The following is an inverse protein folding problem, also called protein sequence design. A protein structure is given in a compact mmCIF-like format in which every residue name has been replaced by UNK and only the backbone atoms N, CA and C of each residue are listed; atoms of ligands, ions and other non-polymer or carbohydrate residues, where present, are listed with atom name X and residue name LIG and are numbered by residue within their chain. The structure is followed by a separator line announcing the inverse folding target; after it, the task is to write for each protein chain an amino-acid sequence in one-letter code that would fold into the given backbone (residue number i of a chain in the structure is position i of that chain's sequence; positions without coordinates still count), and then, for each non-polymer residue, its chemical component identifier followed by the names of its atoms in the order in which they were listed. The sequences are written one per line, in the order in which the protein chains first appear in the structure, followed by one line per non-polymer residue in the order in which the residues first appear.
data_IF_474606547079
#
_entry.id   IF_474606547079
#
_cell.length_a   1.000
_cell.length_b   1.000
_cell.length_c   1.000
_cell.angle_alpha   90.00
_cell.angle_beta   90.00
_cell.angle_gamma   90.00
#
_symmetry.space_group_name_H-M   'P 1'
#
loop_
_entity.id
_entity.type
_entity.pdbx_description
1 polymer ?
#
# COMPACT_ATOMS: atom_id res chain seq x y z
N UNK A 1 -7.72 23.37 23.05
CA UNK A 1 -8.16 21.91 22.24
C UNK A 1 -8.64 22.01 20.79
N UNK A 2 -9.06 23.32 20.16
CA UNK A 2 -9.76 23.76 19.01
C UNK A 2 -8.41 24.06 17.42
N UNK A 3 -7.28 24.73 18.26
CA UNK A 3 -5.80 25.09 17.49
C UNK A 3 -5.81 23.55 16.95
N UNK A 4 -5.74 22.49 17.79
CA UNK A 4 -4.58 21.36 17.22
C UNK A 4 -5.54 20.58 16.42
N UNK A 5 -6.71 20.91 16.38
CA UNK A 5 -7.80 20.29 15.37
C UNK A 5 -7.69 20.70 14.17
N UNK A 6 -7.69 22.20 13.80
CA UNK A 6 -7.48 22.76 12.96
C UNK A 6 -5.91 22.56 12.42
N UNK A 7 -5.05 22.57 12.85
CA UNK A 7 -3.49 21.85 12.25
C UNK A 7 -3.56 20.71 11.67
N UNK A 8 -4.41 19.69 11.93
CA UNK A 8 -4.30 18.18 11.69
C UNK A 8 -5.44 18.26 10.72
N UNK A 9 -6.58 19.11 10.40
CA UNK A 9 -7.26 19.06 9.37
C UNK A 9 -6.53 19.71 8.05
N UNK A 10 -6.11 20.92 8.37
CA UNK A 10 -4.87 21.94 7.73
C UNK A 10 -4.14 20.45 6.88
N UNK A 11 -3.43 20.29 8.01
CA UNK A 11 -2.01 19.13 6.99
C UNK A 11 -3.13 17.90 6.36
N UNK A 12 -4.25 17.00 6.14
CA UNK A 12 -4.77 16.22 5.64
C UNK A 12 -5.20 16.79 4.35
N UNK A 13 -5.68 18.36 5.01
CA UNK A 13 -5.81 18.99 3.51
C UNK A 13 -4.60 19.03 2.37
N UNK A 14 -3.93 19.78 3.26
CA UNK A 14 -2.43 19.65 2.19
C UNK A 14 -1.70 18.71 1.33
N UNK A 15 -1.60 17.40 2.45
CA UNK A 15 -1.22 16.56 2.22
C UNK A 15 -1.98 15.66 0.62
N UNK A 16 -3.64 15.71 1.17
CA UNK A 16 -4.63 15.36 0.20
C UNK A 16 -4.41 15.99 -1.07
N UNK A 17 -4.36 17.32 -1.03
CA UNK A 17 -3.89 18.45 -2.38
C UNK A 17 -2.74 18.08 -2.79
N UNK A 18 -1.11 17.58 -1.99
CA UNK A 18 -0.03 17.53 -2.63
C UNK A 18 -0.20 15.83 -3.23
N UNK A 19 -1.14 14.98 -3.25
CA UNK A 19 -1.07 13.69 -4.52
C UNK A 19 -2.07 14.12 -5.55
N UNK A 20 -2.18 15.18 -5.82
CA UNK A 20 -3.05 15.58 -7.44
C UNK A 20 -2.07 16.52 -7.39
N UNK A 21 -1.15 17.69 -6.95
CA UNK A 21 0.06 18.43 -7.94
C UNK A 21 0.60 17.79 -8.49
N UNK A 22 0.53 18.48 -9.70
CA UNK A 22 1.27 18.05 -10.93
C UNK A 22 1.29 16.75 -11.58
N UNK A 23 -0.03 16.07 -11.02
CA UNK A 23 -0.39 14.83 -11.28
C UNK A 23 -0.53 14.45 -12.77
N UNK A 24 -1.26 15.71 -13.39
CA UNK A 24 -1.07 15.28 -14.87
C UNK A 24 -0.23 15.80 -15.76
N UNK A 25 1.33 16.67 -15.23
CA UNK A 25 1.90 17.24 -16.08
C UNK A 25 2.85 16.80 -16.71
N UNK A 26 3.98 15.55 -15.73
CA UNK A 26 4.86 14.81 -16.06
C UNK A 26 4.50 13.55 -17.23
N UNK A 27 5.13 13.59 -18.03
CA UNK A 27 4.93 12.39 -19.15
C UNK A 27 4.90 10.96 -18.19
N UNK A 28 4.21 10.13 -19.18
CA UNK A 28 3.75 8.75 -18.62
C UNK A 28 5.10 7.71 -18.31
N UNK A 29 5.90 7.48 -17.42
CA UNK A 29 7.35 6.55 -18.00
C UNK A 29 6.62 5.16 -18.45
N UNK A 30 7.99 5.30 -20.21
CA UNK A 30 7.38 3.99 -21.03
C UNK A 30 7.55 2.72 -20.23
N UNK A 31 8.26 2.53 -19.23
CA UNK A 31 7.99 0.71 -18.97
C UNK A 31 7.56 0.24 -18.14
N UNK A 32 6.44 0.90 -17.40
CA UNK A 32 5.37 0.81 -16.70
C UNK A 32 4.09 1.23 -16.49
N UNK A 33 4.10 3.18 -16.53
CA UNK A 33 2.99 3.62 -16.73
C UNK A 33 2.26 4.16 -18.10
N UNK A 34 3.34 3.71 -18.76
CA UNK A 34 2.28 4.01 -20.36
C UNK A 34 2.14 2.62 -20.62
N UNK A 35 2.81 1.74 -20.73
CA UNK A 35 1.83 0.42 -20.96
C UNK A 35 0.43 0.60 -20.30
N UNK A 36 -0.12 0.69 -18.74
CA UNK A 36 -0.86 0.44 -18.32
C UNK A 36 -2.38 1.27 -18.99
N UNK A 37 -1.86 2.72 -18.99
CA UNK A 37 -2.39 4.08 -19.67
C UNK A 37 -3.04 3.56 -21.12
N UNK A 38 -1.78 2.86 -22.05
CA UNK A 38 -2.45 2.31 -23.89
C UNK A 38 -3.04 1.41 -23.27
N UNK A 39 -2.82 0.33 -22.67
CA UNK A 39 -4.19 -0.77 -22.34
C UNK A 39 -5.28 -0.51 -22.41
N UNK A 40 -5.56 0.84 -21.20
CA UNK A 40 -6.38 0.87 -20.74
C UNK A 40 -7.18 2.04 -22.01
N UNK A 41 -6.49 2.66 -23.01
CA UNK A 41 -6.68 4.00 -23.73
C UNK A 41 -7.28 2.90 -25.34
N UNK A 42 -6.56 2.06 -25.60
CA UNK A 42 -6.92 0.72 -26.72
C UNK A 42 -8.56 -0.29 -26.25
N UNK A 43 -8.99 -0.58 -24.79
CA UNK A 43 -10.11 -0.65 -24.43
C UNK A 43 -11.03 0.31 -24.13
N UNK A 44 -10.78 1.44 -24.12
CA UNK A 44 -11.51 3.00 -24.34
C UNK A 44 -12.22 3.45 -25.77
N UNK A 45 -11.34 3.01 -26.82
CA UNK A 45 -10.96 3.38 -28.06
C UNK A 45 -12.19 2.17 -28.94
N UNK A 46 -11.25 1.05 -28.57
CA UNK A 46 -12.44 -0.15 -29.34
C UNK A 46 -13.22 -0.46 -28.56
N UNK A 47 -13.66 -0.23 -27.50
CA UNK A 47 -14.97 -0.84 -26.51
C UNK A 47 -14.87 -2.06 -26.19
N UNK A 48 -13.31 -2.81 -26.58
CA UNK A 48 -13.53 -4.38 -26.05
C UNK A 48 -12.98 -4.09 -24.76
N UNK A 49 -13.79 -4.37 -23.75
CA UNK A 49 -12.82 -4.53 -22.40
C UNK A 49 -12.61 -5.55 -21.96
N UNK A 50 -12.76 -6.24 -22.46
CA UNK A 50 -12.61 -7.89 -22.42
C UNK A 50 -11.11 -8.32 -22.75
N UNK A 51 -11.07 -7.84 -23.55
CA UNK A 51 -9.30 -8.35 -24.11
C UNK A 51 -8.31 -7.51 -23.91
N UNK A 52 -7.33 -7.57 -22.91
CA UNK A 52 -6.38 -6.10 -23.09
C UNK A 52 -5.49 -6.49 -24.12
N UNK A 53 -5.42 -5.69 -24.85
CA UNK A 53 -3.97 -5.12 -26.13
C UNK A 53 -3.33 -4.07 -25.56
N UNK A 54 -2.30 -4.60 -25.91
CA UNK A 54 -0.73 -3.21 -25.87
C UNK A 54 -0.11 -3.23 -27.51
N UNK A 55 -0.31 -1.73 -28.10
CA UNK A 55 0.11 -1.54 -29.53
C UNK A 55 -0.85 -2.80 -29.92
N UNK A 56 -2.58 -2.78 -30.21
CA UNK A 56 -2.83 -3.50 -30.41
C UNK A 56 -2.81 -5.46 -30.12
N UNK A 57 -1.85 -5.62 -29.69
CA UNK A 57 -1.62 -6.84 -29.82
C UNK A 57 -2.18 -7.45 -28.40
N UNK A 58 -2.77 -9.03 -27.95
CA UNK A 58 -2.92 -9.34 -26.43
C UNK A 58 -2.34 -9.48 -26.26
N UNK A 59 -2.51 -8.34 -24.62
CA UNK A 59 -1.41 -8.55 -23.81
C UNK A 59 -2.21 -8.92 -22.31
N UNK A 60 -2.60 -10.53 -21.91
CA UNK A 60 -2.90 -10.85 -20.88
C UNK A 60 -2.03 -11.26 -20.02
N UNK A 61 -0.72 -9.59 -19.68
CA UNK A 61 -0.43 -9.93 -18.02
C UNK A 61 -0.48 -9.73 -17.33
N UNK A 62 -2.09 -8.96 -17.06
CA UNK A 62 -2.84 -8.43 -15.80
C UNK A 62 -4.10 -8.56 -16.22
N UNK A 63 -5.03 -9.01 -15.38
CA UNK A 63 -6.45 -9.17 -15.63
C UNK A 63 -6.51 -7.42 -15.59
N UNK A 64 -8.02 -7.26 -15.77
CA UNK A 64 -8.54 -6.23 -16.08
C UNK A 64 -8.89 -4.91 -15.42
N UNK A 65 -9.24 -5.34 -14.25
CA UNK A 65 -9.87 -4.39 -13.05
C UNK A 65 -9.26 -3.15 -12.92
N UNK A 66 -8.01 -3.07 -13.33
CA UNK A 66 -7.23 -1.63 -12.99
C UNK A 66 -7.54 -0.75 -14.43
N UNK A 67 -7.21 -2.08 -15.60
CA UNK A 67 -7.12 -0.96 -16.94
C UNK A 67 -8.90 -0.50 -16.78
N UNK A 68 -9.86 -1.59 -16.35
CA UNK A 68 -10.92 -0.82 -16.23
C UNK A 68 -11.46 0.70 -15.54
N UNK A 69 -10.81 0.71 -14.73
CA UNK A 69 -11.03 1.95 -13.60
C UNK A 69 -10.07 3.35 -14.31
N UNK A 70 -8.93 3.33 -15.24
CA UNK A 70 -8.56 4.11 -16.20
C UNK A 70 -9.44 4.51 -17.23
N UNK A 71 -9.85 3.26 -17.96
CA UNK A 71 -10.64 3.60 -18.56
C UNK A 71 -11.88 4.31 -18.74
N UNK A 72 -12.50 3.85 -17.43
CA UNK A 72 -13.77 4.93 -16.78
C UNK A 72 -12.98 6.08 -16.41
N UNK A 73 -12.17 5.90 -16.01
CA UNK A 73 -11.47 7.80 -15.89
C UNK A 73 -10.99 8.73 -17.56
N UNK A 74 -11.11 8.26 -18.22
CA UNK A 74 -11.10 8.67 -19.52
C UNK A 74 -11.89 8.72 -20.12
N UNK A 75 -13.53 8.28 -19.76
CA UNK A 75 -14.55 8.59 -20.36
C UNK A 75 -15.13 9.71 -19.42
N UNK A 76 -14.89 9.94 -18.15
CA UNK A 76 -14.84 10.94 -17.33
C UNK A 76 -14.39 12.24 -17.44
N UNK A 77 -12.81 11.97 -17.92
CA UNK A 77 -11.77 13.34 -17.65
C UNK A 77 -11.23 13.28 -18.59
N UNK A 78 -11.77 12.73 -19.63
CA UNK A 78 -10.91 12.26 -20.88
C UNK A 78 -9.20 11.80 -21.02
N UNK A 79 -8.50 11.40 -22.06
CA UNK A 79 -8.00 10.35 -22.37
C UNK A 79 -6.24 11.81 -21.88
N UNK A 80 -5.73 11.56 -21.07
CA UNK A 80 -4.60 12.60 -20.56
C UNK A 80 -3.84 11.82 -19.35
N UNK A 81 -2.96 12.18 -18.80
CA UNK A 81 -1.74 11.80 -17.93
C UNK A 81 -2.43 11.79 -16.15
N UNK A 82 -3.66 12.87 -16.01
CA UNK A 82 -3.76 13.07 -14.89
C UNK A 82 -5.06 12.05 -15.06
N UNK A 83 -6.22 11.93 -15.68
CA UNK A 83 -6.91 10.80 -15.89
C UNK A 83 -6.15 9.07 -15.98
N UNK A 84 -5.13 8.80 -16.44
CA UNK A 84 -4.57 7.89 -16.27
C UNK A 84 -3.99 7.86 -15.04
N UNK A 85 -3.67 8.48 -14.25
CA UNK A 85 -3.05 7.99 -12.68
C UNK A 85 -4.29 8.51 -11.39
N UNK A 86 -4.94 9.32 -11.97
CA UNK A 86 -6.46 9.27 -11.45
C UNK A 86 -6.69 8.09 -10.56
N UNK A 87 -7.09 6.76 -10.50
CA UNK A 87 -7.61 5.82 -10.44
C UNK A 87 -6.30 4.90 -9.42
N UNK A 88 -5.41 4.86 -9.34
CA UNK A 88 -4.58 5.12 -8.31
C UNK A 88 -3.89 6.30 -7.45
N UNK A 89 -4.51 7.26 -7.44
CA UNK A 89 -4.12 8.21 -6.36
C UNK A 89 -5.27 7.89 -5.64
N UNK A 90 -6.85 7.90 -6.34
CA UNK A 90 -8.21 7.59 -5.41
C UNK A 90 -7.73 6.26 -4.16
N UNK A 91 -7.31 5.55 -4.81
CA UNK A 91 -6.92 4.33 -4.35
C UNK A 91 -6.03 5.08 -3.02
N UNK A 92 -5.26 5.69 -3.47
CA UNK A 92 -4.31 5.78 -2.43
C UNK A 92 -4.92 6.55 -1.33
N UNK A 93 -5.65 7.55 -1.19
CA UNK A 93 -6.67 8.32 -0.39
C UNK A 93 -7.44 7.40 0.34
N UNK A 94 -8.43 6.44 -0.46
CA UNK A 94 -9.30 5.29 0.70
C UNK A 94 -8.28 4.67 1.61
N UNK A 95 -7.06 4.46 1.15
CA UNK A 95 -6.02 3.69 1.99
C UNK A 95 -5.69 4.66 3.35
N UNK A 96 -5.33 5.62 3.04
CA UNK A 96 -5.12 6.85 4.13
C UNK A 96 -6.15 6.54 5.09
N UNK A 97 -7.49 7.35 4.30
CA UNK A 97 -9.10 7.20 4.95
C UNK A 97 -9.42 6.08 5.76
N UNK A 98 -9.05 4.38 5.18
CA UNK A 98 -8.66 3.39 6.05
C UNK A 98 -8.44 2.92 6.91
N UNK A 99 -7.12 3.33 7.09
CA UNK A 99 -5.89 3.23 7.92
C UNK A 99 -6.21 4.32 9.16
N UNK A 100 -6.82 5.38 8.95
CA UNK A 100 -7.61 5.90 10.01
C UNK A 100 -8.74 5.02 10.94
N UNK A 101 -9.95 4.94 9.68
CA UNK A 101 -10.96 4.13 10.40
C UNK A 101 -10.25 2.76 11.11
N UNK A 102 -8.99 1.73 10.22
CA UNK A 102 -8.87 0.44 10.52
C UNK A 102 -8.21 0.99 12.44
N UNK A 103 -7.45 2.11 13.00
CA UNK A 103 -7.16 2.37 14.19
C UNK A 103 -7.87 2.99 15.26
N UNK A 104 -8.69 4.05 14.59
CA UNK A 104 -9.66 4.57 15.67
C UNK A 104 -11.24 2.90 15.81
N UNK A 105 -11.78 2.20 14.95
CA UNK A 105 -12.90 1.60 15.01
C UNK A 105 -12.31 0.10 15.30
N UNK A 106 -11.33 -0.64 14.97
CA UNK A 106 -11.03 -1.93 14.66
C UNK A 106 -10.18 -2.10 15.55
N UNK A 107 -9.15 -0.95 16.15
CA UNK A 107 -8.59 -1.14 17.39
C UNK A 107 -9.17 -0.40 18.58
N UNK A 108 -9.90 0.59 18.45
CA UNK A 108 -10.64 1.28 19.66
C UNK A 108 -9.36 2.08 20.01
N UNK A 109 -8.55 2.42 19.28
CA UNK A 109 -7.81 3.75 19.86
C UNK A 109 -8.24 4.84 19.90
N UNK A 110 -7.89 6.25 20.57
CA UNK A 110 -7.53 7.84 20.31
C UNK A 110 -7.63 8.33 19.17
N UNK A 111 -8.44 9.36 18.66
CA UNK A 111 -8.41 9.84 17.47
C UNK A 111 -7.14 10.51 17.18
N UNK A 112 -6.08 10.81 17.94
CA UNK A 112 -4.84 11.05 18.12
C UNK A 112 -3.92 10.21 17.13
N UNK A 113 -3.89 8.99 17.86
CA UNK A 113 -2.87 7.77 17.25
C UNK A 113 -3.53 7.57 15.86
N UNK A 114 -5.15 7.58 15.78
CA UNK A 114 -6.00 7.44 14.06
C UNK A 114 -5.40 8.27 12.81
N UNK A 115 -4.91 9.64 13.44
CA UNK A 115 -4.58 10.73 12.63
C UNK A 115 -2.94 10.66 12.70
N UNK A 116 -2.41 9.93 13.69
CA UNK A 116 -0.98 10.01 13.22
C UNK A 116 -0.69 8.94 12.54
N UNK A 117 -1.39 7.28 12.06
CA UNK A 117 -1.38 6.32 11.27
C UNK A 117 -1.65 7.17 10.22
N UNK A 118 -3.03 7.28 9.97
CA UNK A 118 -2.97 8.36 8.58
C UNK A 118 -1.25 9.39 8.14
N UNK A 119 -1.54 10.34 8.67
CA UNK A 119 -0.64 11.04 8.66
C UNK A 119 0.75 10.25 8.08
N UNK A 120 1.26 9.53 8.57
CA UNK A 120 2.64 8.48 8.64
C UNK A 120 2.45 7.65 7.43
N UNK A 121 1.64 7.22 6.99
CA UNK A 121 1.12 6.72 5.91
C UNK A 121 0.95 7.71 4.68
N UNK A 122 0.45 8.72 4.99
CA UNK A 122 -0.06 9.67 4.09
C UNK A 122 1.51 10.70 3.39
N UNK A 123 2.56 10.42 4.08
CA UNK A 123 4.03 10.86 4.36
C UNK A 123 5.14 10.36 3.77
N UNK A 124 4.63 8.75 3.64
CA UNK A 124 5.45 7.72 3.21
C UNK A 124 5.56 8.02 2.04
N UNK A 125 7.16 8.44 1.89
CA UNK A 125 7.68 8.46 0.26
C UNK A 125 7.27 7.81 -0.75
N UNK A 126 7.44 6.47 -0.38
CA UNK A 126 7.22 4.77 -1.20
C UNK A 126 5.58 4.86 -1.79
N UNK A 127 4.74 5.30 -0.48
CA UNK A 127 3.54 4.96 -0.90
C UNK A 127 2.97 6.48 -1.56
N UNK A 128 3.38 7.42 -1.22
CA UNK A 128 3.53 8.91 -1.69
C UNK A 128 3.47 8.44 -3.79
N UNK A 129 4.93 8.03 -3.42
CA UNK A 129 5.25 8.10 -5.32
C UNK A 129 4.37 7.10 -6.11
N UNK A 130 4.46 5.37 -5.24
CA UNK A 130 3.25 4.75 -6.08
C UNK A 130 1.75 5.24 -6.00
N UNK A 131 1.40 6.22 -5.02
CA UNK A 131 -0.31 6.57 -5.17
C UNK A 131 0.10 7.59 -6.75
N UNK A 132 0.97 7.89 -7.21
CA UNK A 132 1.43 8.85 -8.28
C UNK A 132 1.41 8.35 -9.75
N UNK A 133 1.94 6.91 -9.55
CA UNK A 133 2.23 6.29 -10.75
C UNK A 133 0.79 5.03 -10.83
N UNK A 134 0.54 5.22 -12.27
CA UNK A 134 -0.75 3.96 -13.38
C UNK A 134 -0.26 2.77 -13.39
N UNK A 135 -0.16 1.96 -12.01
CA UNK A 135 0.33 0.34 -11.82
C UNK A 135 -1.02 0.06 -10.95
N UNK A 136 -1.08 -1.22 -11.24
CA UNK A 136 -1.79 -2.75 -10.09
C UNK A 136 -1.78 -2.23 -8.46
N UNK A 137 -0.67 -1.63 -8.41
CA UNK A 137 0.20 -2.16 -6.92
C UNK A 137 -0.51 -1.18 -5.85
N UNK A 138 -1.25 -0.10 -5.91
CA UNK A 138 -2.11 0.61 -5.32
C UNK A 138 -3.50 0.03 -5.21
N UNK A 139 -4.38 -0.59 -5.75
CA UNK A 139 -4.84 -1.19 -5.79
C UNK A 139 -5.05 -2.48 -5.38
N UNK A 140 -3.93 -3.02 -5.68
CA UNK A 140 -3.89 -4.49 -4.77
C UNK A 140 -3.53 -4.23 -2.98
N UNK A 141 -2.88 -2.67 -2.69
CA UNK A 141 -2.98 -2.35 -1.39
C UNK A 141 -4.18 -2.03 -0.95
N UNK A 142 -4.69 -1.28 -1.67
CA UNK A 142 -6.52 -0.78 -0.79
C UNK A 142 -7.32 -1.94 -0.58
N UNK A 143 -7.00 -3.16 -1.32
CA UNK A 143 -8.51 -4.54 -1.44
C UNK A 143 -7.29 -4.96 -0.19
N UNK A 144 -5.81 -5.16 0.30
CA UNK A 144 -5.61 -6.08 1.11
C UNK A 144 -5.85 -5.13 2.21
N UNK A 145 -5.49 -3.86 2.66
CA UNK A 145 -6.13 -3.24 3.86
C UNK A 145 -7.91 -3.68 4.07
N UNK A 146 -8.54 -3.37 3.11
CA UNK A 146 -9.60 -3.38 3.19
C UNK A 146 -10.30 -4.77 3.90
N UNK A 147 -9.24 -6.14 3.12
CA UNK A 147 -9.43 -7.14 3.59
C UNK A 147 -9.54 -7.48 5.07
N UNK A 148 -7.77 -6.89 5.41
CA UNK A 148 -7.49 -7.21 6.70
C UNK A 148 -8.16 -6.36 7.59
N UNK A 149 -9.41 -4.88 7.42
CA UNK A 149 -9.91 -4.08 8.21
C UNK A 149 -11.02 -4.84 8.14
N UNK A 150 -12.03 -5.55 7.39
CA UNK A 150 -12.92 -6.60 7.30
C UNK A 150 -12.82 -7.37 8.43
N UNK A 151 -11.40 -8.65 8.15
CA UNK A 151 -11.22 -9.56 9.00
C UNK A 151 -11.14 -9.66 10.35
N UNK A 152 -10.77 -7.90 10.91
CA UNK A 152 -10.64 -7.57 11.76
C UNK A 152 -12.00 -7.13 12.61
N UNK A 153 -13.13 -6.69 11.84
CA UNK A 153 -13.85 -6.64 11.91
C UNK A 153 -14.91 -7.88 12.54
N UNK A 154 -14.79 -8.85 11.83
CA UNK A 154 -15.28 -10.23 11.82
C UNK A 154 -15.12 -11.07 13.61
N UNK A 155 -13.75 -11.07 13.32
CA UNK A 155 -13.19 -11.23 14.82
C UNK A 155 -14.15 -10.68 15.83
N UNK A 156 -13.88 -9.59 15.85
CA UNK A 156 -14.71 -8.48 16.85
C UNK A 156 -16.45 -9.17 16.97
N UNK A 157 -17.01 -9.01 15.44
CA UNK A 157 -18.66 -9.40 15.57
C UNK A 157 -18.92 -10.35 14.23
N UNK A 158 -18.26 -11.51 14.61
CA UNK A 158 -18.80 -12.40 13.87
C UNK A 158 -19.90 -12.65 12.42
N UNK A 159 -20.54 -11.81 13.01
CA UNK A 159 -22.23 -12.07 12.07
C UNK A 159 -22.29 -10.68 11.15
N UNK A 160 -21.22 -9.90 11.46
CA UNK A 160 -21.17 -8.45 10.67
C UNK A 160 -21.37 -8.97 9.40
N UNK A 161 -22.58 -8.11 8.84
CA UNK A 161 -22.54 -8.60 6.99
C UNK A 161 -21.71 -7.59 6.66
N UNK A 162 -21.90 -6.32 6.16
CA UNK A 162 -20.86 -5.65 5.76
C UNK A 162 -19.27 -5.83 6.06
N UNK A 163 -18.78 -6.52 6.77
CA UNK A 163 -17.58 -7.10 6.99
C UNK A 163 -17.56 -8.02 6.10
N UNK A 164 -18.33 -9.05 6.32
CA UNK A 164 -18.46 -10.14 5.72
C UNK A 164 -18.22 -9.92 3.87
N UNK A 165 -19.20 -9.27 3.67
CA UNK A 165 -19.20 -8.71 2.04
C UNK A 165 -17.76 -8.36 1.66
N UNK A 166 -17.28 -7.36 2.53
CA UNK A 166 -16.22 -6.11 2.23
C UNK A 166 -15.08 -7.32 1.86
N UNK A 167 -14.80 -8.25 3.07
CA UNK A 167 -13.65 -8.99 3.20
C UNK A 167 -13.54 -9.79 1.73
N UNK A 168 -14.65 -10.80 1.67
CA UNK A 168 -14.74 -11.77 0.05
C UNK A 168 -15.15 -11.11 -1.26
N UNK A 169 -15.67 -9.84 -1.38
CA UNK A 169 -15.30 -9.16 -2.44
C UNK A 169 -14.08 -8.49 -2.36
N UNK A 170 -13.49 -8.02 -1.36
CA UNK A 170 -11.79 -7.65 -1.46
C UNK A 170 -11.14 -8.66 -2.22
N UNK A 171 -11.14 -9.50 -1.67
CA UNK A 171 -10.47 -10.70 -2.24
C UNK A 171 -10.48 -10.85 -3.61
N UNK A 172 -12.35 -11.44 -3.88
CA UNK A 172 -12.06 -11.33 -5.69
C UNK A 172 -11.71 -10.20 -6.16
N UNK A 173 -11.76 -9.00 -6.17
CA UNK A 173 -11.45 -8.07 -6.94
C UNK A 173 -9.97 -7.71 -6.71
N UNK A 174 -9.40 -8.05 -6.02
CA UNK A 174 -7.85 -8.29 -5.77
C UNK A 174 -7.17 -9.43 -6.97
N UNK A 175 -8.01 -10.31 -6.90
CA UNK A 175 -7.78 -11.51 -7.60
C UNK A 175 -8.00 -10.76 -9.45
N UNK A 176 -9.39 -10.12 -9.39
CA UNK A 176 -8.87 -9.81 -10.60
C UNK A 176 -8.28 -8.45 -11.09
N UNK A 177 -7.84 -7.82 -9.77
CA UNK A 177 -6.16 -7.07 -10.13
C UNK A 177 -4.88 -7.13 -10.83
N UNK A 178 -4.62 -8.28 -9.72
CA UNK A 178 -3.21 -8.22 -10.24
C UNK A 178 -2.99 -10.08 -9.43
N UNK A 179 -4.13 -11.36 -9.70
CA UNK A 179 -4.42 -12.50 -9.53
C UNK A 179 -3.82 -13.17 -8.02
N UNK A 180 -3.45 -14.34 -7.92
CA UNK A 180 -3.45 -14.37 -6.30
C UNK A 180 -2.49 -14.34 -5.37
N UNK A 181 -2.05 -12.77 -5.70
CA UNK A 181 -0.54 -12.27 -5.16
C UNK A 181 -1.29 -11.90 -3.57
N UNK A 182 -2.40 -10.86 -3.74
CA UNK A 182 -3.16 -10.19 -2.64
C UNK A 182 -4.08 -11.41 -2.29
N UNK A 183 -4.53 -11.92 -2.74
CA UNK A 183 -5.61 -12.86 -2.00
C UNK A 183 -4.47 -13.52 -1.07
N UNK A 184 -3.25 -14.14 -1.63
CA UNK A 184 -2.32 -15.25 -1.21
C UNK A 184 -1.76 -14.32 -0.02
N UNK A 185 -1.38 -12.94 0.44
CA UNK A 185 -1.00 -12.57 1.41
C UNK A 185 -1.85 -12.14 2.09
N UNK A 186 -3.21 -12.16 2.22
CA UNK A 186 -4.26 -12.13 3.21
C UNK A 186 -4.74 -13.47 3.80
N UNK A 187 -5.00 -14.33 2.50
CA UNK A 187 -5.32 -15.44 3.52
C UNK A 187 -4.15 -16.45 4.35
N UNK A 188 -3.10 -15.94 3.98
CA UNK A 188 -1.69 -16.64 4.44
C UNK A 188 -1.51 -15.89 6.22
N UNK A 189 -1.78 -14.38 6.53
CA UNK A 189 -2.03 -14.02 7.54
C UNK A 189 -3.28 -14.33 8.28
N UNK A 190 -4.42 -14.50 7.53
CA UNK A 190 -5.72 -14.76 8.26
C UNK A 190 -5.56 -16.03 8.85
N UNK A 191 -5.10 -16.92 8.28
CA UNK A 191 -5.16 -18.14 8.55
C UNK A 191 -3.98 -18.51 9.66
N UNK A 192 -3.34 -18.32 9.29
CA UNK A 192 -2.29 -18.13 10.78
C UNK A 192 -2.50 -17.42 12.19
N UNK A 193 -3.54 -16.41 11.61
CA UNK A 193 -4.21 -15.87 12.49
C UNK A 193 -4.80 -16.42 13.36
N UNK A 194 -5.66 -16.99 13.09
CA UNK A 194 -6.77 -17.49 13.38
C UNK A 194 -6.83 -18.84 14.41
N UNK A 195 -5.16 -19.70 13.85
CA UNK A 195 -4.46 -20.77 14.34
C UNK A 195 -4.01 -20.57 15.69
N UNK A 196 -3.55 -19.05 15.76
CA UNK A 196 -2.23 -18.66 16.49
C UNK A 196 -3.57 -18.20 18.04
N UNK A 197 -4.34 -17.27 17.12
CA UNK A 197 -5.18 -16.73 18.54
C UNK A 197 -6.73 -17.49 18.48
N UNK A 198 -6.61 -18.81 18.23
CA UNK A 198 -7.77 -19.79 18.12
C UNK A 198 -9.57 -19.01 17.84
N UNK A 199 -9.17 -18.28 16.58
CA UNK A 199 -10.05 -17.52 15.62
C UNK A 199 -10.86 -18.78 15.44
N UNK A 200 -12.20 -19.08 15.69
CA UNK A 200 -13.26 -20.32 14.81
C UNK A 200 -13.07 -20.04 13.51
N UNK A 201 -12.76 -20.93 12.51
CA UNK A 201 -12.61 -20.92 11.26
C UNK A 201 -13.89 -20.44 10.40
N UNK A 202 -15.15 -20.73 11.35
CA UNK A 202 -16.43 -20.40 11.15
C UNK A 202 -16.93 -18.79 10.67
N UNK A 203 -16.04 -18.15 11.57
CA UNK A 203 -15.92 -16.74 11.40
C UNK A 203 -15.91 -16.45 10.53
N UNK A 204 -15.11 -16.79 9.42
CA UNK A 204 -15.16 -16.69 7.60
C UNK A 204 -16.09 -16.82 6.83
N UNK A 205 -17.14 -17.92 7.43
CA UNK A 205 -18.12 -18.15 6.83
C UNK A 205 -17.41 -18.70 5.34
N UNK A 206 -16.86 -19.42 5.37
CA UNK A 206 -15.72 -20.01 4.10
C UNK A 206 -16.41 -20.58 2.72
N UNK A 207 -17.34 -21.17 3.18
CA UNK A 207 -18.01 -21.29 1.80
C UNK A 207 -18.87 -20.37 1.14
N UNK A 208 -19.98 -19.98 1.07
CA UNK A 208 -20.29 -19.00 0.75
C UNK A 208 -19.64 -17.57 0.16
N UNK A 209 -18.73 -17.64 2.00
CA UNK A 209 -17.14 -16.49 1.14
C UNK A 209 -16.72 -17.01 0.13
N UNK A 210 -16.36 -17.86 -0.54
CA UNK A 210 -15.23 -18.15 -1.19
C UNK A 210 -16.22 -18.14 -2.59
N UNK A 211 -17.11 -18.80 -2.97
CA UNK A 211 -18.68 -18.68 -3.81
C UNK A 211 -18.29 -17.49 -4.49
N UNK A 212 -18.47 -16.15 -3.14
CA UNK A 212 -18.54 -14.55 -3.05
C UNK A 212 -17.74 -13.99 -4.40
N UNK A 213 -16.63 -14.50 -3.60
CA UNK A 213 -15.17 -13.89 -4.42
C UNK A 213 -14.90 -14.47 -5.83
N UNK A 214 -15.09 -15.93 -5.93
CA UNK A 214 -14.78 -16.31 -7.39
C UNK A 214 -16.13 -16.14 -7.80
N UNK A 215 -17.23 -15.76 -7.73
CA UNK A 215 -18.48 -14.90 -8.59
C UNK A 215 -17.91 -13.82 -9.20
N UNK A 216 -17.30 -12.87 -8.78
CA UNK A 216 -16.53 -11.81 -8.38
C UNK A 216 -15.06 -11.68 -9.55
N UNK A 217 -14.32 -12.40 -8.68
CA UNK A 217 -12.74 -12.41 -9.47
C UNK A 217 -12.92 -13.70 -10.77
N UNK A 218 -13.36 -14.35 -10.64
CA UNK A 218 -13.37 -15.50 -11.61
C UNK A 218 -13.71 -15.25 -13.40
N UNK A 219 -15.05 -15.12 -13.40
CA UNK A 219 -15.33 -15.15 -14.64
C UNK A 219 -14.86 -14.48 -15.87
N UNK A 220 -13.72 -13.16 -15.71
CA UNK A 220 -12.71 -12.75 -17.14
C UNK A 220 -12.07 -13.69 -16.97
N UNK A 221 -11.24 -14.46 -16.08
CA UNK A 221 -10.71 -15.64 -16.51
C UNK A 221 -11.30 -16.98 -16.82
N UNK A 222 -12.13 -17.32 -16.59
CA UNK A 222 -12.78 -18.51 -17.59
C UNK A 222 -12.92 -17.87 -18.67
N UNK A 223 -13.52 -16.47 -19.35
CA UNK A 223 -13.66 -16.39 -20.56
C UNK A 223 -12.42 -16.53 -21.12
N UNK A 224 -11.52 -15.02 -20.84
CA UNK A 224 -10.19 -15.07 -21.35
C UNK A 224 -9.67 -16.70 -21.71
N UNK A 225 -9.42 -17.56 -20.85
CA UNK A 225 -8.81 -18.54 -21.21
C UNK A 225 -9.90 -19.52 -22.42
N UNK A 226 -10.83 -19.32 -22.44
CA UNK A 226 -11.93 -20.17 -23.83
C UNK A 226 -11.93 -19.76 -24.59
N UNK A 227 -11.53 -17.87 -24.53
CA UNK A 227 -11.38 -17.39 -25.83
C UNK A 227 -9.67 -17.41 -26.63
N UNK A 228 -8.69 -17.69 -25.90
CA UNK A 228 -7.69 -17.72 -25.92
C UNK A 228 -6.54 -19.24 -25.74
N UNK A 229 -6.64 -20.14 -26.63
CA UNK A 229 -5.88 -21.36 -26.52
C UNK A 229 -4.89 -21.27 -25.52
N UNK A 230 -3.67 -22.44 -24.58
CA UNK A 230 -2.86 -21.89 -24.15
C UNK A 230 -2.65 -20.52 -23.41
N UNK A 231 -3.71 -19.95 -23.09
CA UNK A 231 -3.47 -18.66 -21.62
C UNK A 231 -3.21 -19.28 -20.38
N UNK A 232 -4.42 -20.42 -20.32
CA UNK A 232 -4.49 -20.90 -19.04
C UNK A 232 -2.97 -21.43 -18.48
N UNK A 233 -1.87 -21.90 -19.50
CA UNK A 233 -0.49 -22.85 -19.00
C UNK A 233 0.39 -21.45 -19.44
N UNK A 234 0.29 -20.05 -20.08
CA UNK A 234 0.90 -18.88 -19.43
C UNK A 234 0.24 -18.46 -18.42
N UNK A 235 -0.96 -18.11 -18.13
CA UNK A 235 -1.26 -17.81 -16.41
C UNK A 235 -0.19 -18.47 -15.34
N UNK A 236 -0.40 -19.96 -15.64
CA UNK A 236 -0.29 -20.78 -14.04
C UNK A 236 1.58 -20.72 -14.26
N UNK A 237 2.17 -21.12 -15.77
CA UNK A 237 4.04 -21.24 -15.93
C UNK A 237 4.23 -20.41 -15.33
N UNK A 238 4.44 -19.08 -16.62
CA UNK A 238 4.83 -17.87 -16.72
C UNK A 238 4.86 -16.70 -16.21
N UNK A 239 3.26 -16.80 -15.34
CA UNK A 239 3.06 -15.50 -14.59
C UNK A 239 2.84 -15.69 -13.29
N UNK A 240 2.89 -17.08 -13.07
CA UNK A 240 2.70 -17.18 -11.40
C UNK A 240 4.60 -18.42 -11.02
N UNK A 241 4.30 -19.24 -11.83
CA UNK A 241 5.16 -20.50 -11.59
C UNK A 241 6.96 -20.35 -11.85
N UNK A 242 7.11 -19.31 -12.99
CA UNK A 242 8.50 -18.93 -13.22
C UNK A 242 8.47 -17.04 -12.44
N UNK A 243 7.72 -16.81 -12.21
CA UNK A 243 7.91 -15.50 -11.03
C UNK A 243 8.30 -15.91 -9.71
N UNK A 244 8.17 -17.04 -9.17
CA UNK A 244 8.30 -17.99 -8.00
C UNK A 244 9.71 -18.59 -8.07
N UNK A 245 9.88 -19.08 -8.95
CA UNK A 245 11.21 -20.18 -9.14
C UNK A 245 12.13 -19.61 -10.02
N UNK A 246 11.96 -18.77 -11.32
CA UNK A 246 13.19 -18.41 -11.85
C UNK A 246 13.49 -16.81 -11.85
N UNK A 247 14.62 -16.57 -12.75
CA UNK A 247 14.91 -15.05 -12.34
C UNK A 247 14.72 -14.72 -14.30
N UNK A 248 13.73 -15.88 -14.76
CA UNK A 248 13.60 -15.25 -16.10
C UNK A 248 13.22 -14.06 -16.64
N UNK A 249 12.62 -13.35 -15.25
CA UNK A 249 11.71 -11.82 -15.80
C UNK A 249 12.93 -10.70 -15.72
N UNK A 250 14.39 -11.28 -15.85
CA UNK A 250 15.37 -10.62 -15.69
C UNK A 250 15.70 -9.45 -14.78
N UNK A 251 15.19 -10.16 -13.36
CA UNK A 251 14.75 -8.91 -11.95
C UNK A 251 15.32 -9.88 -10.80
N UNK A 252 16.24 -10.48 -10.77
CA UNK A 252 17.03 -11.07 -9.71
C UNK A 252 17.45 -9.98 -8.88
N UNK A 253 17.38 -10.34 -7.37
CA UNK A 253 17.74 -9.84 -5.99
C UNK A 253 18.19 -10.60 -4.88
N UNK A 254 19.28 -10.13 -4.37
CA UNK A 254 19.38 -10.79 -3.07
C UNK A 254 18.06 -10.70 -1.67
N UNK A 255 18.50 -12.49 -1.39
CA UNK A 255 16.96 -12.19 -0.35
C UNK A 255 16.68 -11.25 1.08
N UNK A 256 17.71 -10.29 0.81
CA UNK A 256 17.28 -9.02 1.92
C UNK A 256 16.94 -7.88 1.38
N UNK A 257 16.89 -8.30 -0.37
CA UNK A 257 16.18 -7.11 -0.91
C UNK A 257 15.13 -6.11 -0.64
N UNK A 258 14.36 -6.54 0.17
CA UNK A 258 13.12 -5.82 0.44
C UNK A 258 13.57 -5.05 1.70
N UNK A 259 14.23 -5.58 2.39
CA UNK A 259 14.72 -4.91 3.85
C UNK A 259 14.92 -3.22 3.65
N UNK A 260 15.73 -2.87 2.57
CA UNK A 260 16.64 -1.59 2.01
C UNK A 260 15.25 -0.73 1.69
N UNK A 261 14.51 -1.68 0.69
CA UNK A 261 13.26 -0.40 -0.15
C UNK A 261 11.99 -0.68 1.18
N UNK A 262 11.84 -1.52 2.03
CA UNK A 262 10.84 -0.82 3.35
C UNK A 262 11.52 0.06 4.14
N UNK A 263 12.84 0.14 4.45
CA UNK A 263 13.34 0.78 5.46
C UNK A 263 13.68 2.30 4.90
N UNK A 264 14.26 2.23 3.55
CA UNK A 264 14.02 3.74 2.96
C UNK A 264 13.09 4.17 2.58
N UNK A 265 11.60 2.96 2.14
CA UNK A 265 10.71 3.75 1.14
C UNK A 265 9.61 4.08 2.65
N UNK A 266 9.76 3.40 4.01
CA UNK A 266 9.41 4.28 5.45
C UNK A 266 9.85 5.31 5.83
N UNK A 267 11.16 5.66 5.32
CA UNK A 267 11.51 7.14 5.80
C UNK A 267 10.83 8.41 5.44
N UNK A 268 10.60 8.92 6.60
CA UNK A 268 11.78 9.49 7.60
C UNK A 268 10.93 8.78 9.02
N UNK A 269 9.77 7.59 8.95
CA UNK A 269 8.88 7.06 9.70
C UNK A 269 9.38 5.82 9.98
N UNK A 270 10.50 5.13 9.90
CA UNK A 270 11.68 4.60 10.29
C UNK A 270 12.02 4.47 11.79
N UNK A 271 12.33 5.40 12.12
CA UNK A 271 12.49 5.31 13.78
C UNK A 271 11.21 5.65 14.61
N UNK A 272 10.57 5.71 14.53
CA UNK A 272 9.22 5.32 14.86
C UNK A 272 8.57 3.59 14.98
N UNK A 273 8.94 3.00 14.16
CA UNK A 273 8.71 1.64 13.76
C UNK A 273 9.71 0.83 14.95
N UNK A 274 11.12 1.20 15.18
CA UNK A 274 11.69 0.74 15.69
C UNK A 274 11.74 1.16 17.09
N UNK A 275 11.16 2.32 17.62
CA UNK A 275 10.39 2.66 19.01
C UNK A 275 9.50 1.91 19.25
N UNK A 276 8.84 1.48 18.33
CA UNK A 276 7.22 0.30 18.86
C UNK A 276 8.30 -0.88 19.11
N UNK A 277 8.50 -1.25 18.24
CA UNK A 277 9.45 -2.79 18.47
C UNK A 277 9.68 -3.00 19.25
N UNK A 278 10.93 -1.92 20.23
CA UNK A 278 11.72 -1.69 21.45
C UNK A 278 10.67 -2.26 22.54
N UNK A 279 9.38 -1.18 22.26
CA UNK A 279 8.32 -1.00 23.24
C UNK A 279 7.43 -2.40 23.58
N UNK A 280 7.28 -3.14 22.25
CA UNK A 280 6.68 -4.68 22.29
C UNK A 280 7.40 -5.76 23.03
N UNK A 281 8.44 -5.75 22.60
CA UNK A 281 9.68 -6.72 23.12
C UNK A 281 10.24 -6.39 24.76
N UNK A 282 9.86 -4.96 25.12
CA UNK A 282 9.80 -4.83 26.68
C UNK A 282 8.96 -5.10 27.26
N UNK A 283 7.65 -4.77 26.64
CA UNK A 283 6.01 -5.24 27.55
C UNK A 283 5.92 -6.63 27.26
N UNK A 284 6.85 -7.87 26.80
CA UNK A 284 6.82 -8.88 26.85
C UNK A 284 4.80 -9.75 26.15
N UNK A 285 4.42 -8.58 26.11
CA UNK A 285 3.20 -9.26 25.45
C UNK A 285 2.63 -8.72 24.31
N UNK A 286 2.04 -9.14 23.56
CA UNK A 286 1.51 -9.04 21.86
C UNK A 286 0.06 -8.84 22.02
N UNK A 287 -0.76 -7.90 21.94
CA UNK A 287 -2.16 -7.61 21.34
C UNK A 287 -2.31 -8.30 20.44
N UNK A 288 -3.51 -8.92 20.54
CA UNK A 288 -4.08 -9.71 18.64
C UNK A 288 -3.75 -8.86 17.86
N UNK A 289 -4.58 -7.80 17.88
CA UNK A 289 -3.96 -6.93 16.86
C UNK A 289 -2.49 -6.53 16.35
N UNK A 290 -1.43 -6.30 17.09
CA UNK A 290 -0.47 -6.78 16.89
C UNK A 290 0.59 -7.96 16.31
N UNK A 291 -0.52 -8.75 16.63
CA UNK A 291 -0.37 -10.01 16.32
C UNK A 291 -0.50 -10.51 14.44
N UNK A 292 -1.79 -9.72 14.41
CA UNK A 292 -2.44 -9.27 13.05
C UNK A 292 -1.42 -8.93 12.01
N UNK A 293 -0.76 -7.31 12.61
CA UNK A 293 0.26 -6.63 12.18
C UNK A 293 1.04 -7.27 11.83
N UNK A 294 2.13 -8.09 12.29
CA UNK A 294 2.87 -9.19 12.01
C UNK A 294 2.64 -9.94 11.08
N UNK A 295 1.63 -10.87 10.97
CA UNK A 295 1.26 -11.65 10.37
C UNK A 295 0.76 -11.30 9.06
N UNK A 296 0.15 -9.92 9.11
CA UNK A 296 0.47 -9.35 7.54
C UNK A 296 1.79 -8.74 6.94
N UNK A 297 2.73 -8.45 7.77
CA UNK A 297 4.18 -8.00 6.96
C UNK A 297 4.81 -9.09 7.10
N UNK A 298 5.03 -9.76 8.08
CA UNK A 298 6.15 -11.27 8.02
C UNK A 298 6.17 -11.89 7.48
N UNK A 299 4.96 -12.98 7.21
CA UNK A 299 4.90 -13.60 6.36
C UNK A 299 5.48 -13.29 4.50
N UNK A 300 4.10 -12.49 4.22
CA UNK A 300 4.47 -11.56 2.86
C UNK A 300 5.62 -11.38 2.54
N UNK A 301 6.48 -10.55 3.55
CA UNK A 301 8.00 -10.36 3.33
C UNK A 301 8.44 -11.14 3.14
N UNK A 302 8.78 -12.22 4.11
CA UNK A 302 9.67 -13.54 3.93
C UNK A 302 9.20 -14.62 2.24
N UNK A 303 8.42 -14.34 1.93
CA UNK A 303 7.63 -14.83 0.94
C UNK A 303 8.31 -14.32 -0.69
N UNK A 304 7.84 -12.66 -0.77
CA UNK A 304 8.78 -12.18 -1.60
C UNK A 304 9.94 -12.05 -1.43
N UNK A 305 10.37 -11.55 -0.55
CA UNK A 305 12.05 -12.37 0.04
C UNK A 305 12.91 -13.46 -0.59
N UNK A 306 12.21 -14.72 -1.07
CA UNK A 306 12.10 -15.88 -1.73
C UNK A 306 12.03 -16.25 -3.01
N UNK A 307 11.15 -14.96 -3.73
CA UNK A 307 10.78 -15.27 -5.22
C UNK A 307 12.12 -14.76 -5.58
N UNK A 308 12.49 -15.42 -6.98
CA UNK A 308 13.35 -15.20 -8.04
C UNK A 308 13.26 -14.15 -8.55
N UNK A 309 12.13 -13.65 -8.95
CA UNK A 309 11.77 -12.03 -9.22
C UNK A 309 11.10 -11.01 -8.28
N UNK A 310 12.10 -9.92 -8.68
CA UNK A 310 11.97 -9.12 -7.04
C UNK A 310 11.72 -7.50 -8.11
N UNK A 311 10.12 -6.74 -7.35
CA UNK A 311 10.22 -5.10 -8.11
C UNK A 311 9.93 -4.56 -6.39
N UNK A 312 10.25 -3.26 -6.14
CA UNK A 312 9.68 -2.79 -4.84
C UNK A 312 8.49 -2.80 -4.58
N UNK A 313 7.62 -2.30 -5.80
CA UNK A 313 5.85 -2.41 -5.30
C UNK A 313 5.25 -3.55 -5.19
N UNK A 314 5.98 -5.00 -4.89
CA UNK A 314 5.41 -5.85 -4.47
C UNK A 314 5.26 -5.64 -2.83
N UNK A 315 5.87 -4.92 -1.98
CA UNK A 315 6.15 -4.92 -0.70
C UNK A 315 4.97 -3.56 -0.17
N UNK A 316 4.50 -3.10 -1.36
CA UNK A 316 3.71 -1.75 -0.84
C UNK A 316 2.26 -1.91 0.23
N UNK A 317 1.87 -3.21 -0.30
CA UNK A 317 0.58 -3.74 0.57
C UNK A 317 1.24 -3.82 2.15
N UNK A 318 2.30 -3.74 2.35
CA UNK A 318 2.53 -3.91 3.62
C UNK A 318 2.38 -2.56 4.56
N UNK A 319 2.57 -1.69 3.75
CA UNK A 319 3.16 0.13 3.99
C UNK A 319 2.08 0.47 5.57
N UNK A 320 0.14 0.19 4.84
CA UNK A 320 -0.47 0.49 5.76
C UNK A 320 -0.42 -0.25 7.28
N UNK A 321 0.53 -1.43 7.52
CA UNK A 321 0.45 -2.19 8.46
C UNK A 321 1.73 -1.29 9.38
N UNK A 322 2.53 -1.25 8.63
CA UNK A 322 3.81 -0.44 9.25
C UNK A 322 3.31 0.98 9.62
N UNK A 323 2.69 1.78 9.16
CA UNK A 323 1.88 3.10 9.71
C UNK A 323 0.97 2.80 10.68
N UNK A 324 0.50 1.87 10.84
CA UNK A 324 -0.41 1.52 11.69
C UNK A 324 0.06 1.48 13.21
N UNK A 325 1.17 0.13 12.67
CA UNK A 325 2.01 -0.18 14.24
C UNK A 325 2.99 0.58 14.92
N UNK A 326 3.76 1.62 13.84
CA UNK A 326 4.53 2.39 14.17
C UNK A 326 3.88 4.14 14.87
N UNK A 327 2.46 4.22 14.57
CA UNK A 327 1.68 4.76 14.78
C UNK A 327 1.68 4.65 16.89
N UNK A 328 1.70 3.40 16.97
CA UNK A 328 1.53 3.09 18.97
C UNK A 328 2.63 3.50 19.52
N UNK A 329 3.62 3.66 18.81
CA UNK A 329 5.01 3.82 19.20
C UNK A 329 4.70 5.27 19.98
N UNK A 330 3.99 6.51 19.97
CA UNK A 330 3.84 7.50 20.61
C UNK A 330 3.19 7.30 22.10
N UNK A 331 3.00 5.75 22.35
CA UNK A 331 2.13 5.42 23.78
C UNK A 331 2.95 5.64 24.53
N UNK A 332 3.04 6.40 25.74
CA UNK A 332 3.87 6.48 26.97
C UNK A 332 4.87 7.83 26.63
N UNK A 333 4.98 8.30 25.38
CA UNK A 333 5.71 9.39 25.44
C UNK A 333 5.27 10.72 26.17
N UNK A 334 6.02 11.55 27.06
CA UNK A 334 5.82 12.31 27.82
C UNK A 334 6.00 13.94 26.87
N UNK A 335 4.63 15.05 27.29
CA UNK A 335 4.51 16.02 26.29
C UNK A 335 5.81 16.92 25.94
N UNK A 336 6.74 16.53 26.83
CA UNK A 336 8.23 17.51 26.34
C UNK A 336 8.82 16.23 24.99
N UNK A 337 8.54 14.65 25.42
CA UNK A 337 8.64 13.55 24.33
C UNK A 337 7.98 13.54 23.01
N UNK A 338 7.09 14.54 23.27
CA UNK A 338 6.11 14.54 21.98
C UNK A 338 6.09 16.70 21.34
N UNK A 339 7.68 17.22 21.57
CA UNK A 339 7.63 17.68 20.96
C UNK A 339 7.92 17.56 19.31
N UNK A 340 8.80 16.10 19.05
CA UNK A 340 8.97 15.32 18.02
C UNK A 340 7.97 15.10 17.16
N UNK A 341 6.37 15.30 17.47
CA UNK A 341 5.54 15.01 16.25
C UNK A 341 5.89 17.01 15.34
N UNK A 342 6.45 17.81 15.95
CA UNK A 342 6.43 19.13 15.84
C UNK A 342 7.19 19.14 14.28
N UNK A 343 8.69 18.58 14.88
CA UNK A 343 9.38 18.38 14.02
C UNK A 343 9.51 17.45 12.96
N UNK A 344 8.67 16.17 13.21
CA UNK A 344 7.85 14.96 12.11
C UNK A 344 7.31 15.70 11.47
N UNK A 345 6.22 16.64 11.49
CA UNK A 345 5.73 17.28 10.88
C UNK A 345 5.97 18.93 10.12
N UNK A 346 6.79 18.77 10.59
CA UNK A 346 8.17 19.78 10.00
C UNK A 346 8.74 19.16 8.63
N UNK A 347 9.30 18.11 8.98
CA UNK A 347 10.21 16.93 8.17
C UNK A 347 9.17 16.56 6.99
N UNK A 348 8.23 16.12 7.61
CA UNK A 348 7.01 16.03 6.33
C UNK A 348 6.26 17.31 5.84
N UNK A 349 6.68 18.22 6.05
CA UNK A 349 6.55 19.42 4.71
C UNK A 349 7.35 19.44 4.52
N UNK A 350 8.90 19.88 4.81
CA UNK A 350 10.01 20.20 4.34
C UNK A 350 9.90 18.63 3.28
N UNK A 351 10.38 17.28 3.23
CA UNK A 351 9.82 16.28 2.34
C UNK A 351 8.89 16.24 1.38
N UNK A 352 7.66 16.86 1.59
CA UNK A 352 6.84 16.65 0.23
C UNK A 352 6.97 18.30 -0.29
N UNK A 353 7.87 19.07 0.47
CA UNK A 353 8.25 20.49 0.03
C UNK A 353 9.64 20.35 -1.08
N UNK A 354 10.08 19.34 -0.91
CA UNK A 354 11.27 18.45 -1.87
C UNK A 354 10.65 17.57 -2.48
N UNK A 355 9.80 17.17 -2.61
CA UNK A 355 9.61 16.59 -3.37
C UNK A 355 8.24 16.81 -4.57
N UNK A 356 7.59 17.92 -4.10
CA UNK A 356 7.05 18.97 -5.45
C UNK A 356 8.19 19.46 -5.73
N UNK A 357 9.05 19.98 -5.15
CA UNK A 357 10.20 21.19 -5.66
C UNK A 357 10.83 20.30 -6.68
N UNK A 358 11.38 18.85 -6.51
CA UNK A 358 12.35 18.58 -7.48
C UNK A 358 11.67 17.80 -8.71
N UNK A 359 9.95 17.70 -8.70
CA UNK A 359 9.08 17.76 -10.01
C UNK A 359 9.27 18.75 -10.82
N UNK A 360 9.40 19.83 -9.91
CA UNK A 360 9.50 21.46 -10.88
C UNK A 360 10.88 21.50 -11.73
N UNK A 361 11.92 20.12 -11.53
CA UNK A 361 13.44 20.70 -12.31
C UNK A 361 13.50 19.08 -12.76
N UNK A 362 12.62 18.87 -14.31
CA UNK A 362 12.49 17.46 -15.00
C UNK A 362 14.42 17.11 -15.83
N UNK A 363 15.08 18.06 -15.42
CA UNK A 363 16.74 17.69 -15.88
C UNK A 363 17.50 17.34 -15.02
N UNK A 364 17.07 17.65 -12.89
CA UNK A 364 17.76 16.70 -12.04
C UNK A 364 17.77 15.81 -11.60
N UNK A 365 16.40 15.21 -11.70
CA UNK A 365 15.78 13.64 -11.05
C UNK A 365 15.84 12.83 -12.16
N UNK A 366 16.20 13.12 -13.28
CA UNK A 366 16.48 12.44 -14.21
C UNK A 366 18.14 11.79 -14.47
N UNK A 367 19.19 12.33 -13.65
CA UNK A 367 20.01 12.24 -13.88
C UNK A 367 20.85 12.21 -12.56
N UNK A 368 20.35 12.10 -11.38
CA UNK A 368 21.30 12.32 -9.94
C UNK A 368 20.31 10.99 -9.12
N UNK A 369 19.83 9.97 -8.81
CA UNK A 369 19.18 9.21 -8.08
C UNK A 369 19.72 9.90 -6.48
N UNK A 370 20.74 10.26 -6.35
CA UNK A 370 21.75 10.88 -5.56
C UNK A 370 21.18 11.79 -4.34
N UNK A 371 20.39 13.04 -5.10
CA UNK A 371 19.81 14.20 -4.16
C UNK A 371 18.27 13.14 -3.80
N UNK A 372 17.72 12.22 -4.12
CA UNK A 372 17.32 11.77 -3.19
C UNK A 372 17.17 11.55 -2.15
N UNK A 373 18.66 10.40 -1.95
CA UNK A 373 19.21 9.90 -0.89
C UNK A 373 20.02 11.38 -0.08
N UNK A 374 20.29 12.24 -0.67
CA UNK A 374 21.00 13.25 0.35
C UNK A 374 19.78 14.31 0.94
N UNK A 375 18.61 14.43 0.17
CA UNK A 375 17.65 15.09 1.02
C UNK A 375 16.57 13.57 1.96
N UNK A 376 16.88 12.23 1.64
CA UNK A 376 16.74 11.41 2.66
C UNK A 376 18.01 11.42 4.22
N UNK A 377 19.53 11.54 3.55
CA UNK A 377 20.40 11.50 4.18
C UNK A 377 20.13 13.43 5.43
N UNK A 378 19.87 14.31 5.22
CA UNK A 378 19.45 15.48 5.59
C UNK A 378 17.94 15.77 6.23
N UNK A 379 17.63 14.84 6.01
CA UNK A 379 16.06 14.77 6.80
C UNK A 379 16.78 13.75 7.96
N UNK A 380 17.61 12.66 7.72
CA UNK A 380 18.09 11.54 9.02
C UNK A 380 18.44 12.65 9.69
N UNK A 381 19.95 13.56 9.25
CA UNK A 381 20.90 14.22 9.82
C UNK A 381 19.85 15.58 10.70
N UNK A 382 18.63 16.01 10.23
CA UNK A 382 18.02 17.01 10.69
C UNK A 382 17.65 16.18 12.35
N UNK A 383 17.01 15.01 12.14
CA UNK A 383 16.20 14.12 12.78
C UNK A 383 17.41 13.60 13.94
N UNK A 384 18.36 13.41 13.62
CA UNK A 384 19.74 12.55 14.32
C UNK A 384 20.11 13.94 14.92
N UNK A 385 20.51 15.39 14.57
CA UNK A 385 20.36 16.77 15.63
C UNK A 385 19.24 16.67 16.39
N UNK A 386 18.27 16.72 16.05
CA UNK A 386 17.13 16.60 17.00
C UNK A 386 17.36 15.50 18.30
N UNK A 387 18.22 14.14 18.27
CA UNK A 387 18.02 13.29 18.89
C UNK A 387 19.38 13.38 19.87
N UNK A 388 20.00 14.81 20.11
CA UNK A 388 21.09 14.81 20.97
C UNK A 388 20.47 15.10 22.30
N UNK A 389 21.21 14.19 23.01
CA UNK A 389 21.47 13.92 24.67
C UNK A 389 21.25 14.93 25.37
N UNK A 390 20.48 16.17 25.21
CA UNK A 390 20.98 17.56 25.89
C UNK A 390 20.47 17.44 27.06
N UNK A 391 19.19 16.62 27.13
CA UNK A 391 18.52 17.08 28.32
C UNK A 391 17.78 15.72 29.21
N UNK A 392 18.59 15.15 29.58
CA UNK A 392 17.92 13.63 30.20
C UNK A 392 18.52 13.81 31.66
N UNK A 393 17.97 15.02 32.17
CA UNK A 393 17.68 14.94 33.84
C UNK A 393 16.76 14.17 34.31
N UNK A 394 16.95 13.06 34.58
CA UNK A 394 16.25 12.01 35.09
C UNK A 394 15.89 12.91 36.97
N UNK A 395 14.60 13.43 36.51
CA UNK A 395 14.10 14.41 38.19
C UNK A 395 13.61 13.17 38.64
N UNK A 396 14.30 12.85 39.97
CA UNK A 396 14.33 12.05 40.90
C UNK A 396 13.38 12.27 41.55
#
# INVERSE_FOLDING_TARGET
MTTRKFALWGLLALLTAGYFINLGTAPLTEQSEARYAEVAWEMFTSHDYLTPRYNFIKHFHKPPLYYWSIAASFHLFGVNELSARLPSTLAALLCIGLTWWFVRREMDSDKEQAWLAAGLLASTPFFWEMARVSITDMFVTLLVLLSFTSFQRLVRQPDHRLAFFAFWLSLGLNFLTKGPVGPAIVLVAVLAYCRIQKVPLRTLRAVPGTALALVVGLPWYIWAVQANPGLLSYFLKFQTLDRVVSTVHGRGGPWWYYLPVMIGGFLPWTPWLVIRVKQVIRERAWSPTEVLLALWVIPPLVFFSAMGSKLPPYVLPLFPALAIFASGGVRGLSKNQLRWPGATFFFCGLFLFAQTSLNFIPKLSRYNPELIWAAGLLTIAGLLLSLRPGNWRVAS
#
